data_IF_947363999533
#
_entry.id   IF_947363999533
#
_cell.length_a   1.000
_cell.length_b   1.000
_cell.length_c   1.000
_cell.angle_alpha   90.00
_cell.angle_beta   90.00
_cell.angle_gamma   90.00
#
_symmetry.space_group_name_H-M   'P 1'
#
loop_
_entity.id
_entity.type
_entity.pdbx_description
1 polymer ?
#
# COMPACT_ATOMS: atom_id res chain seq x y z
N UNK A 1 5.49 -35.89 -45.22
CA UNK A 1 5.09 -35.63 -43.60
C UNK A 1 6.18 -34.54 -43.15
N UNK A 2 5.62 -33.22 -42.99
CA UNK A 2 6.66 -32.46 -42.45
C UNK A 2 5.39 -31.46 -41.19
N UNK A 3 5.72 -30.75 -40.45
CA UNK A 3 5.15 -30.18 -39.17
C UNK A 3 5.18 -28.46 -39.96
N UNK A 4 4.05 -28.31 -38.93
CA UNK A 4 3.61 -26.99 -38.95
C UNK A 4 3.39 -26.79 -38.00
N UNK A 5 4.25 -26.37 -36.42
CA UNK A 5 3.82 -25.89 -35.29
C UNK A 5 3.24 -24.72 -35.73
N UNK A 6 1.99 -24.42 -34.88
CA UNK A 6 1.64 -22.89 -34.88
C UNK A 6 0.96 -22.47 -33.66
N UNK A 7 1.85 -22.14 -32.54
CA UNK A 7 1.39 -21.42 -31.45
C UNK A 7 0.58 -20.66 -30.80
N UNK A 8 0.79 -21.60 -29.53
CA UNK A 8 -0.20 -20.76 -27.83
C UNK A 8 -0.07 -18.99 -28.52
N UNK A 9 -0.54 -18.83 -28.41
CA UNK A 9 -0.56 -16.41 -28.54
C UNK A 9 -0.39 -16.76 -26.85
N UNK A 10 0.28 -16.21 -26.66
CA UNK A 10 0.32 -16.28 -25.18
C UNK A 10 -0.08 -14.56 -25.17
N UNK A 11 -0.75 -14.24 -24.60
CA UNK A 11 -1.19 -13.01 -24.76
C UNK A 11 -0.29 -12.25 -23.61
N UNK A 12 0.61 -11.46 -24.37
CA UNK A 12 1.24 -10.25 -23.79
C UNK A 12 0.10 -9.37 -22.51
N UNK A 13 0.88 -9.23 -21.11
CA UNK A 13 -0.43 -7.87 -20.69
C UNK A 13 0.21 -6.86 -21.36
N UNK A 14 -0.66 -5.93 -21.45
CA UNK A 14 -0.97 -4.55 -22.09
C UNK A 14 0.01 -3.47 -20.79
N UNK A 15 1.14 -3.48 -20.55
CA UNK A 15 0.96 -2.56 -19.61
C UNK A 15 0.63 -0.90 -19.78
N UNK A 16 0.51 -0.54 -18.68
CA UNK A 16 -0.33 0.98 -18.23
C UNK A 16 0.50 2.22 -17.32
N UNK A 17 1.17 2.96 -17.99
CA UNK A 17 1.69 3.74 -16.61
C UNK A 17 0.69 4.28 -16.10
N UNK A 18 0.41 5.01 -14.85
CA UNK A 18 -0.02 5.37 -13.67
C UNK A 18 0.21 6.78 -13.35
N UNK A 19 1.33 7.26 -14.40
CA UNK A 19 2.46 8.37 -13.91
C UNK A 19 2.65 8.54 -12.52
N UNK A 20 3.08 9.66 -12.13
CA UNK A 20 3.46 10.08 -10.71
C UNK A 20 5.29 10.40 -10.51
N UNK A 21 5.84 10.47 -9.71
CA UNK A 21 6.88 11.04 -9.69
C UNK A 21 6.98 10.31 -8.35
N UNK A 22 7.46 9.14 -8.74
CA UNK A 22 8.04 8.11 -7.39
C UNK A 22 9.37 7.98 -6.83
N UNK A 23 9.56 7.95 -5.66
CA UNK A 23 10.41 7.71 -4.53
C UNK A 23 11.06 5.99 -4.12
N UNK A 24 9.84 5.50 -3.99
CA UNK A 24 9.79 4.50 -3.45
C UNK A 24 8.80 3.29 -4.58
N UNK A 25 9.44 2.25 -3.93
CA UNK A 25 7.60 1.12 -4.03
C UNK A 25 6.46 1.44 -4.23
N UNK A 26 5.43 0.82 -4.65
CA UNK A 26 3.95 1.36 -3.96
C UNK A 26 3.08 0.06 -3.31
N UNK A 27 2.35 0.03 -2.51
CA UNK A 27 1.35 -0.47 -1.71
C UNK A 27 -0.35 -0.79 -2.48
N UNK A 28 -0.93 -1.75 -3.17
CA UNK A 28 -2.05 -1.85 -3.69
C UNK A 28 -2.90 -2.69 -1.95
N UNK A 29 -4.07 -2.08 -2.13
CA UNK A 29 -5.29 -2.85 -1.55
C UNK A 29 -6.61 -3.04 -2.43
N UNK A 30 -6.88 -3.94 -2.42
CA UNK A 30 -8.56 -4.24 -2.84
C UNK A 30 -9.20 -3.97 -1.60
N UNK A 31 -10.37 -3.07 -2.49
CA UNK A 31 -11.19 -2.88 -1.00
C UNK A 31 -13.05 -3.22 -1.70
N UNK A 32 -12.63 -3.68 -3.17
CA UNK A 32 -14.63 -4.08 -3.25
C UNK A 32 -14.02 -5.64 -4.34
N UNK A 33 -15.26 -5.72 -5.00
CA UNK A 33 -15.20 -6.95 -6.57
C UNK A 33 -14.95 -5.88 -7.98
N UNK A 34 -13.51 -5.90 -7.65
CA UNK A 34 -13.29 -5.08 -8.77
C UNK A 34 -12.58 -3.76 -8.80
N UNK A 35 -12.31 -3.05 -7.37
CA UNK A 35 -12.04 -1.84 -7.10
C UNK A 35 -10.89 -1.77 -6.56
N UNK A 36 -9.97 -1.12 -6.37
CA UNK A 36 -8.25 -1.33 -5.75
C UNK A 36 -7.94 -0.31 -5.78
N UNK A 37 -7.16 0.25 -4.48
CA UNK A 37 -6.36 2.01 -4.16
C UNK A 37 -4.53 0.63 -4.13
N UNK A 38 -4.23 2.49 -4.52
CA UNK A 38 -2.84 2.01 -4.78
C UNK A 38 -2.01 3.36 -3.98
N UNK A 39 -1.13 2.97 -3.58
CA UNK A 39 0.06 3.87 -2.44
C UNK A 39 1.32 4.15 -2.73
N UNK A 40 1.66 5.31 -2.63
CA UNK A 40 3.30 5.21 -3.48
C UNK A 40 3.90 6.65 -3.15
N UNK A 41 5.09 6.71 -2.21
CA UNK A 41 5.93 7.72 -1.86
C UNK A 41 6.36 8.54 -3.15
N UNK A 42 6.04 9.67 -3.19
CA UNK A 42 6.49 11.00 -4.08
C UNK A 42 7.82 11.34 -4.07
N UNK A 43 8.03 11.91 -4.64
CA UNK A 43 9.41 12.85 -4.88
C UNK A 43 9.30 13.86 -3.46
N UNK A 44 8.00 14.66 -3.44
CA UNK A 44 7.66 15.56 -2.36
C UNK A 44 8.32 14.70 -1.37
N UNK A 45 8.44 13.50 -0.63
CA UNK A 45 8.30 13.07 0.38
C UNK A 45 7.32 12.56 1.20
N UNK A 46 6.28 12.87 0.29
CA UNK A 46 4.42 12.73 0.78
C UNK A 46 4.09 11.72 0.57
N UNK A 47 3.19 10.64 0.92
CA UNK A 47 2.16 9.44 0.33
C UNK A 47 1.20 10.18 -0.27
N UNK A 48 1.03 9.58 -1.71
CA UNK A 48 -0.12 9.82 -2.14
C UNK A 48 -0.93 8.63 -2.93
N UNK A 49 -2.45 8.80 -2.99
CA UNK A 49 -3.07 7.85 -3.17
C UNK A 49 -3.84 8.01 -4.63
N UNK A 50 -4.17 6.74 -5.61
CA UNK A 50 -4.44 6.88 -6.53
C UNK A 50 -5.52 5.06 -6.84
N UNK A 51 -6.96 5.33 -7.24
CA UNK A 51 -7.84 4.18 -7.24
C UNK A 51 -8.54 4.05 -7.96
N UNK A 52 -8.51 2.91 -8.52
CA UNK A 52 -9.78 1.74 -9.48
C UNK A 52 -10.71 2.14 -8.96
N UNK A 53 -12.21 2.40 -9.80
CA UNK A 53 -13.46 2.44 -9.45
C UNK A 53 -13.73 1.39 -9.84
N UNK A 54 -13.35 0.18 -10.30
CA UNK A 54 -13.78 -0.58 -11.54
C UNK A 54 -14.09 0.08 -12.58
N UNK A 55 -14.25 0.96 -12.83
CA UNK A 55 -13.77 1.84 -14.80
C UNK A 55 -12.92 2.08 -15.18
N UNK A 56 -12.40 3.03 -13.95
CA UNK A 56 -11.40 4.33 -14.56
C UNK A 56 -10.47 4.74 -13.19
N UNK A 57 -9.15 4.64 -13.93
CA UNK A 57 -8.31 5.12 -12.62
C UNK A 57 -8.48 6.74 -12.49
N UNK A 58 -8.55 7.07 -11.34
CA UNK A 58 -8.43 8.55 -10.98
C UNK A 58 -7.46 9.27 -10.53
N UNK A 59 -7.22 10.39 -9.92
CA UNK A 59 -6.18 11.08 -10.44
C UNK A 59 -5.69 10.79 -9.29
N UNK A 60 -4.55 10.81 -8.80
CA UNK A 60 -3.23 10.97 -7.95
C UNK A 60 -3.76 12.10 -6.72
N UNK A 61 -3.63 11.73 -5.69
CA UNK A 61 -3.86 12.79 -4.52
C UNK A 61 -2.96 12.22 -2.87
N UNK A 62 -2.74 13.74 -2.37
CA UNK A 62 -1.96 13.53 -1.82
C UNK A 62 -2.44 13.01 -0.30
N UNK A 63 -1.78 12.30 0.33
CA UNK A 63 -2.02 11.99 1.81
C UNK A 63 -1.34 13.08 3.05
N UNK A 64 0.08 13.48 2.52
CA UNK A 64 0.64 14.17 3.17
C UNK A 64 1.97 13.32 4.05
N UNK A 65 2.46 14.12 4.92
CA UNK A 65 3.72 13.41 5.83
C UNK A 65 4.77 13.49 5.01
N UNK A 66 5.75 12.93 5.68
CA UNK A 66 7.40 12.64 5.12
C UNK A 66 7.90 11.19 5.84
N UNK A 67 7.84 10.83 4.98
CA UNK A 67 7.90 9.49 5.05
C UNK A 67 9.71 8.83 4.06
N UNK A 68 9.97 7.50 4.29
CA UNK A 68 11.38 7.33 3.83
C UNK A 68 11.14 5.80 3.22
N UNK A 69 10.25 5.15 3.51
CA UNK A 69 10.15 3.40 3.03
C UNK A 69 8.74 3.18 2.28
N UNK A 70 8.91 2.31 1.76
CA UNK A 70 7.37 1.35 0.92
C UNK A 70 6.42 1.67 2.01
N UNK A 71 5.45 1.78 1.59
CA UNK A 71 4.14 1.90 2.16
C UNK A 71 3.66 0.12 2.30
N UNK A 72 2.76 -0.17 3.47
CA UNK A 72 1.96 -1.27 3.10
C UNK A 72 0.45 -1.25 3.53
N UNK A 73 -0.23 -1.77 2.86
CA UNK A 73 -1.71 -1.44 2.93
C UNK A 73 -2.63 -3.19 3.14
N UNK A 74 -3.67 -2.70 3.30
CA UNK A 74 -4.68 -3.52 3.28
C UNK A 74 -6.25 -3.35 3.38
N UNK A 75 -7.30 -3.79 2.91
CA UNK A 75 -8.49 -3.22 3.64
C UNK A 75 -9.41 -4.74 3.58
N UNK A 76 -10.41 -4.30 4.43
CA UNK A 76 -11.32 -5.04 4.90
C UNK A 76 -12.41 -5.09 3.81
N UNK A 77 -12.81 -3.63 3.97
CA UNK A 77 -14.54 -3.20 2.40
C UNK A 77 -13.97 -2.18 2.30
N UNK A 78 -14.83 -1.68 1.79
CA UNK A 78 -14.88 -0.42 0.98
C UNK A 78 -14.95 0.88 1.85
N UNK A 79 -14.91 0.56 3.08
CA UNK A 79 -15.44 1.40 4.19
C UNK A 79 -13.86 1.42 5.14
N UNK A 80 -13.08 0.35 5.12
CA UNK A 80 -12.12 0.27 5.65
C UNK A 80 -10.70 -0.09 4.76
N UNK A 81 -9.91 0.75 4.80
CA UNK A 81 -8.45 0.75 4.29
C UNK A 81 -6.98 1.45 5.14
N UNK A 82 -6.58 0.47 5.56
CA UNK A 82 -5.04 0.72 6.47
C UNK A 82 -3.96 1.12 5.45
N UNK A 83 -3.54 2.45 5.95
CA UNK A 83 -1.82 1.96 5.39
C UNK A 83 -1.38 2.72 6.30
N UNK A 84 0.08 1.84 6.67
CA UNK A 84 1.11 1.75 7.02
C UNK A 84 2.36 2.36 6.47
N UNK A 85 3.19 3.51 7.08
CA UNK A 85 4.17 4.22 6.45
C UNK A 85 5.38 4.17 7.65
N UNK A 86 6.60 4.43 7.30
CA UNK A 86 7.66 4.41 8.46
C UNK A 86 8.21 6.38 8.04
N UNK A 87 8.17 6.90 8.89
CA UNK A 87 8.34 8.17 8.68
C UNK A 87 9.91 8.17 8.46
N UNK A 88 10.22 9.40 8.11
CA UNK A 88 11.75 9.51 8.12
C UNK A 88 12.51 10.02 9.46
N UNK A 89 11.66 9.72 10.40
CA UNK A 89 12.11 9.83 11.84
C UNK A 89 12.47 8.15 12.39
N UNK A 90 11.68 7.06 11.64
CA UNK A 90 11.89 5.83 11.79
C UNK A 90 10.63 5.57 12.69
N UNK A 91 9.50 6.03 12.65
CA UNK A 91 8.44 5.98 13.91
C UNK A 91 7.35 5.20 12.37
N UNK A 92 6.90 4.25 12.87
CA UNK A 92 5.40 3.58 12.03
C UNK A 92 4.49 4.62 12.39
N UNK A 93 3.95 4.89 11.32
CA UNK A 93 2.47 5.94 11.25
C UNK A 93 1.62 4.70 10.18
N UNK A 94 0.03 5.11 10.87
CA UNK A 94 -1.22 4.63 10.64
C UNK A 94 -1.96 5.74 10.00
N UNK A 95 -2.43 5.39 9.18
CA UNK A 95 -3.64 6.20 8.66
C UNK A 95 -4.64 5.52 7.75
N UNK A 96 -6.09 5.66 8.22
CA UNK A 96 -6.95 4.91 7.19
C UNK A 96 -8.23 5.56 6.73
N UNK A 97 -8.56 4.99 5.87
CA UNK A 97 -10.26 5.63 4.79
C UNK A 97 -11.44 4.83 6.05
N UNK A 98 -12.16 5.90 6.50
CA UNK A 98 -12.89 5.43 7.46
C UNK A 98 -14.26 5.62 7.05
N UNK A 99 -14.58 5.43 5.52
CA UNK A 99 -15.64 5.31 4.68
C UNK A 99 -16.16 6.47 4.54
N UNK A 100 -15.34 7.70 4.48
CA UNK A 100 -15.82 9.13 4.55
C UNK A 100 -14.64 9.83 3.75
N UNK A 101 -13.47 9.38 4.68
CA UNK A 101 -12.48 10.31 4.62
C UNK A 101 -11.38 9.96 5.67
N UNK A 102 -9.91 9.83 4.46
CA UNK A 102 -8.50 9.47 4.99
C UNK A 102 -8.71 10.44 6.69
N UNK A 103 -8.52 9.45 7.35
CA UNK A 103 -8.22 10.10 8.99
C UNK A 103 -6.43 10.80 9.10
N UNK A 104 -6.05 11.66 10.03
CA UNK A 104 -5.20 11.98 10.21
C UNK A 104 -3.96 10.72 10.43
N UNK A 105 -2.72 10.96 9.94
CA UNK A 105 -1.50 10.32 9.82
C UNK A 105 -1.69 10.27 11.86
N UNK A 106 -0.88 8.75 12.01
CA UNK A 106 -1.30 8.87 13.94
C UNK A 106 0.11 7.97 14.00
N UNK A 107 0.88 8.12 14.99
CA UNK A 107 2.19 7.03 15.42
C UNK A 107 1.53 5.81 16.01
N UNK A 108 1.81 4.46 15.47
CA UNK A 108 1.15 3.21 15.84
C UNK A 108 1.85 3.48 17.53
N UNK A 109 1.37 3.43 18.68
CA UNK A 109 2.18 2.96 19.68
C UNK A 109 2.64 1.60 19.54
N UNK A 110 3.74 1.67 20.72
CA UNK A 110 4.34 0.83 21.06
C UNK A 110 4.97 0.64 20.02
N UNK A 111 4.92 0.15 18.69
CA UNK A 111 5.78 0.27 17.88
C UNK A 111 7.14 0.23 18.09
N UNK A 112 8.20 -0.51 17.51
CA UNK A 112 9.78 -0.85 17.09
C UNK A 112 9.69 0.79 16.77
N UNK A 113 11.04 1.53 17.87
CA UNK A 113 11.43 2.19 16.80
C UNK A 113 12.66 2.48 16.01
N UNK A 114 12.78 3.67 15.14
CA UNK A 114 13.71 3.26 13.99
C UNK A 114 13.63 1.89 13.04
N UNK A 115 12.23 2.18 12.78
CA UNK A 115 11.82 0.92 11.88
C UNK A 115 12.11 0.98 10.29
N UNK A 116 12.38 0.12 9.74
CA UNK A 116 13.06 -0.13 8.39
C UNK A 116 12.06 -0.18 7.43
N UNK A 117 11.50 -1.18 7.51
CA UNK A 117 10.12 -1.91 6.15
C UNK A 117 8.87 -2.55 7.40
N UNK A 118 7.80 -1.83 6.87
CA UNK A 118 6.35 -2.17 7.09
C UNK A 118 5.90 -3.08 6.13
N UNK A 119 5.22 -4.39 6.89
CA UNK A 119 4.10 -5.44 5.86
C UNK A 119 2.82 -5.48 6.66
N UNK A 120 1.28 -5.27 6.11
CA UNK A 120 0.09 -5.93 6.93
C UNK A 120 -1.15 -6.67 5.84
N UNK A 121 -1.44 -7.12 6.74
CA UNK A 121 -2.51 -8.25 5.88
C UNK A 121 -3.66 -7.91 6.57
N UNK A 122 -5.03 -7.71 6.26
CA UNK A 122 -6.08 -8.24 6.58
C UNK A 122 -7.03 -9.29 6.34
N UNK A 123 -6.79 -10.40 7.80
CA UNK A 123 -7.27 -12.06 7.40
C UNK A 123 -8.40 -12.32 8.73
N UNK A 124 -8.81 -12.97 8.54
CA UNK A 124 -9.87 -13.65 9.30
C UNK A 124 -10.55 -12.46 10.49
N UNK A 125 -10.65 -10.99 10.31
CA UNK A 125 -11.12 -10.54 10.89
C UNK A 125 -10.40 -9.47 11.83
N UNK A 126 -9.37 -9.41 11.29
CA UNK A 126 -7.89 -9.02 11.86
C UNK A 126 -7.31 -8.26 11.25
N UNK A 127 -6.76 -7.39 11.56
CA UNK A 127 -5.49 -6.25 10.70
C UNK A 127 -4.28 -7.12 11.46
N UNK A 128 -3.28 -7.62 10.88
CA UNK A 128 -1.95 -7.71 10.99
C UNK A 128 -1.10 -6.62 10.50
N UNK A 129 -0.33 -6.09 11.26
CA UNK A 129 1.03 -5.65 10.85
C UNK A 129 2.25 -6.19 11.31
N UNK A 130 3.39 -5.96 10.49
CA UNK A 130 4.32 -7.07 10.67
C UNK A 130 5.88 -5.93 10.43
N UNK A 131 6.64 -5.13 11.10
CA UNK A 131 7.73 -4.48 11.44
C UNK A 131 9.23 -5.13 11.22
N UNK A 132 9.93 -4.37 10.39
CA UNK A 132 11.57 -4.84 10.48
C UNK A 132 12.15 -4.01 11.38
N UNK A 133 12.31 -3.91 12.88
CA UNK A 133 13.05 -3.38 13.71
C UNK A 133 14.23 -2.95 13.36
N UNK A 134 15.05 -1.69 14.53
CA UNK A 134 16.24 -1.42 14.53
C UNK A 134 17.39 -2.21 15.31
N UNK A 135 16.61 -3.59 15.97
CA UNK A 135 17.26 -4.50 16.41
C UNK A 135 17.24 -5.45 15.79
N UNK A 136 17.07 -5.72 14.11
CA UNK A 136 17.14 -6.83 13.33
C UNK A 136 16.07 -7.82 13.19
N UNK A 137 14.85 -7.73 14.29
CA UNK A 137 13.98 -8.60 14.56
C UNK A 137 12.70 -8.19 13.46
N UNK A 138 12.02 -9.13 13.38
CA UNK A 138 10.55 -9.34 12.74
C UNK A 138 9.85 -8.60 13.94
N UNK A 139 9.17 -7.88 14.30
CA UNK A 139 7.61 -7.59 15.09
C UNK A 139 6.64 -7.72 14.74
N UNK A 140 5.28 -7.91 15.47
CA UNK A 140 4.08 -8.48 15.05
C UNK A 140 3.34 -7.55 16.09
N UNK A 141 1.83 -7.40 15.70
CA UNK A 141 1.43 -6.71 16.28
C UNK A 141 -0.34 -7.33 15.59
N UNK A 142 -1.32 -7.19 16.30
CA UNK A 142 -2.73 -6.85 15.67
C UNK A 142 -3.38 -5.36 15.88
N UNK A 143 -4.41 -4.84 14.92
CA UNK A 143 -4.96 -3.68 15.63
C UNK A 143 -6.33 -3.98 15.07
N UNK A 144 -7.41 -3.76 15.75
CA UNK A 144 -8.53 -4.23 15.75
C UNK A 144 -8.94 -2.91 15.13
#
# INVERSE_FOLDING_TARGET
>A
MVEEAGTDQVTRPRWLSLGGALLSGAAAAAWGDGETEVFALHEDGQLWNRYWDGASWHDWKSLGGAFGGEPAAAARDAERIDLFAIGTDGVLRHRWWDGRRWVEWRAVEDAPRGARAVSCAWSGGRLDVFVWGADGALHHADLA
#
